data_IF_758799384562
#
_entry.id   IF_758799384562
#
_cell.length_a   1.000
_cell.length_b   1.000
_cell.length_c   1.000
_cell.angle_alpha   90.00
_cell.angle_beta   90.00
_cell.angle_gamma   90.00
#
_symmetry.space_group_name_H-M   'P 1'
#
loop_
_entity.id
_entity.type
_entity.pdbx_description
1 polymer ?
#
# COMPACT_ATOMS: atom_id res chain seq x y z
N UNK A 1 11.96 1.94 10.86
CA UNK A 1 12.26 1.80 9.46
C UNK A 1 10.83 1.44 8.91
N UNK A 2 9.86 0.34 8.89
CA UNK A 2 9.00 0.11 8.35
C UNK A 2 7.82 1.38 8.81
N UNK A 3 7.69 2.37 8.41
CA UNK A 3 6.60 3.49 8.65
C UNK A 3 5.59 3.27 7.94
N UNK A 4 4.59 2.94 8.62
CA UNK A 4 3.50 3.15 7.48
C UNK A 4 2.48 4.54 7.75
N UNK A 5 3.05 5.41 7.77
CA UNK A 5 2.66 6.63 7.45
C UNK A 5 2.66 7.19 6.04
N UNK A 6 1.37 8.27 5.80
CA UNK A 6 1.30 8.37 4.45
C UNK A 6 1.10 10.01 4.55
N UNK A 7 2.19 10.55 4.41
CA UNK A 7 2.41 12.33 4.40
C UNK A 7 1.60 12.41 3.81
N UNK A 8 1.39 12.63 2.26
CA UNK A 8 0.49 12.79 1.39
C UNK A 8 -1.32 13.59 2.05
N UNK A 9 -1.24 13.18 2.98
CA UNK A 9 -2.60 12.95 3.48
C UNK A 9 -2.72 14.03 4.29
N UNK A 10 -1.70 14.40 5.36
CA UNK A 10 -1.34 15.05 6.48
C UNK A 10 -1.86 16.71 5.61
N UNK A 11 -1.78 17.44 4.25
CA UNK A 11 -2.50 18.45 3.88
C UNK A 11 -3.70 17.91 2.92
N UNK A 12 -3.79 17.00 2.67
CA UNK A 12 -4.97 16.40 1.74
C UNK A 12 -6.44 16.84 2.80
N UNK A 13 -6.48 15.91 3.93
CA UNK A 13 -7.54 15.16 4.73
C UNK A 13 -7.88 16.62 5.72
N UNK A 14 -6.73 17.54 5.47
CA UNK A 14 -7.43 19.00 6.61
C UNK A 14 -8.45 19.60 5.41
N UNK A 15 -7.59 19.61 3.69
CA UNK A 15 -8.52 19.87 2.75
C UNK A 15 -10.26 19.46 2.61
N UNK A 16 -10.09 18.20 2.33
CA UNK A 16 -11.81 17.94 2.96
C UNK A 16 -12.50 18.34 3.81
N UNK A 17 -11.78 18.34 5.31
CA UNK A 17 -12.52 19.22 6.48
C UNK A 17 -12.89 20.42 6.12
N UNK A 18 -11.84 21.33 5.51
CA UNK A 18 -13.00 22.26 5.13
C UNK A 18 -13.34 22.77 4.25
N UNK A 19 -13.24 22.03 3.18
CA UNK A 19 -14.12 22.16 2.09
C UNK A 19 -15.63 21.07 2.59
N UNK A 20 -15.58 20.54 3.38
CA UNK A 20 -16.84 19.86 4.05
C UNK A 20 -17.89 20.89 5.25
N UNK A 21 -17.18 21.43 5.80
CA UNK A 21 -17.54 22.85 7.09
C UNK A 21 -18.46 23.90 6.35
N UNK A 22 -17.51 24.06 4.75
CA UNK A 22 -18.24 25.07 4.40
C UNK A 22 -19.17 25.15 3.59
N UNK A 23 -19.48 23.91 3.73
CA UNK A 23 -20.90 23.46 2.96
C UNK A 23 -22.17 23.92 3.90
N UNK A 24 -23.13 24.60 3.33
CA UNK A 24 -24.52 24.47 3.55
C UNK A 24 -25.37 24.06 4.51
N UNK A 25 -26.03 24.42 5.50
CA UNK A 25 -26.47 23.40 6.49
C UNK A 25 -27.60 21.69 5.30
N UNK A 26 -28.16 22.66 4.52
CA UNK A 26 -28.99 21.81 3.45
C UNK A 26 -28.55 21.33 2.52
N UNK A 27 -27.22 21.20 2.35
CA UNK A 27 -26.11 20.59 1.05
C UNK A 27 -26.46 19.09 1.14
N UNK A 28 -26.82 18.43 0.30
CA UNK A 28 -27.22 17.20 0.40
C UNK A 28 -25.33 16.03 0.24
N UNK A 29 -24.47 17.22 0.33
CA UNK A 29 -22.89 16.34 0.44
C UNK A 29 -22.86 16.37 1.68
N UNK A 30 -23.11 17.07 2.40
CA UNK A 30 -22.99 17.45 3.45
C UNK A 30 -23.58 16.77 4.11
N UNK A 31 -25.15 15.59 4.28
CA UNK A 31 -25.60 14.61 4.84
C UNK A 31 -24.54 13.56 4.62
N UNK A 32 -24.55 13.28 3.10
CA UNK A 32 -23.75 12.21 2.09
C UNK A 32 -22.51 11.48 2.96
N UNK A 33 -21.61 12.98 3.24
CA UNK A 33 -20.45 12.61 3.74
C UNK A 33 -20.23 13.07 5.06
N UNK A 34 -21.14 12.87 5.94
CA UNK A 34 -20.84 12.87 7.54
C UNK A 34 -20.25 12.29 8.27
N UNK A 35 -20.50 10.45 7.96
CA UNK A 35 -19.57 9.57 8.55
C UNK A 35 -18.27 9.56 8.00
N UNK A 36 -18.26 9.63 6.71
CA UNK A 36 -16.85 9.24 5.54
C UNK A 36 -15.76 10.75 5.91
N UNK A 37 -15.90 12.08 6.10
CA UNK A 37 -14.97 13.10 6.89
C UNK A 37 -14.73 12.77 8.43
N UNK A 38 -15.96 12.74 8.89
CA UNK A 38 -15.81 12.11 10.45
C UNK A 38 -14.55 10.95 10.43
N UNK A 39 -14.30 10.35 10.06
CA UNK A 39 -13.53 8.97 9.98
C UNK A 39 -12.58 9.90 9.75
N UNK A 40 -11.98 10.30 8.21
CA UNK A 40 -10.93 10.89 7.75
C UNK A 40 -10.31 12.03 9.10
N UNK A 41 -10.98 12.72 9.56
CA UNK A 41 -10.63 13.73 10.60
C UNK A 41 -9.94 13.46 11.90
N UNK A 42 -10.65 12.23 11.95
CA UNK A 42 -9.87 11.51 13.24
C UNK A 42 -8.54 10.67 13.27
N UNK A 43 -8.29 10.15 11.78
CA UNK A 43 -7.20 9.36 10.88
C UNK A 43 -5.86 9.92 11.76
N UNK A 44 -4.94 8.76 12.03
CA UNK A 44 -3.48 9.81 12.18
C UNK A 44 -2.55 9.25 11.30
N UNK A 45 -3.02 8.86 9.99
CA UNK A 45 -2.69 8.64 8.78
C UNK A 45 -1.65 7.34 8.80
N UNK A 46 -1.53 6.79 9.61
CA UNK A 46 -1.02 5.28 9.65
C UNK A 46 -1.83 4.11 9.02
N UNK A 47 -1.41 3.46 7.54
CA UNK A 47 -2.15 2.61 7.08
C UNK A 47 -1.71 1.39 8.21
N UNK A 48 -2.48 1.09 7.93
CA UNK A 48 -3.00 -0.87 8.87
C UNK A 48 -3.74 -1.72 7.80
N UNK A 49 -3.81 -3.18 8.02
CA UNK A 49 -4.41 -3.71 7.73
C UNK A 49 -6.38 -3.70 8.03
N UNK A 50 -6.58 -3.35 9.11
CA UNK A 50 -7.90 -2.56 10.12
C UNK A 50 -8.39 -1.22 9.89
N UNK A 51 -7.70 -0.49 9.18
CA UNK A 51 -7.75 0.79 8.73
C UNK A 51 -8.79 0.75 7.71
N UNK A 52 -10.58 1.16 8.11
CA UNK A 52 -11.60 1.76 6.95
C UNK A 52 -11.11 2.87 6.38
N UNK A 53 -10.26 4.00 7.57
CA UNK A 53 -9.63 5.17 6.58
C UNK A 53 -8.89 5.20 5.87
N UNK A 54 -7.42 4.12 5.91
CA UNK A 54 -6.85 4.09 4.31
C UNK A 54 -7.60 3.50 3.22
N UNK A 55 -8.74 2.75 3.16
CA UNK A 55 -9.13 2.53 2.06
C UNK A 55 -10.38 3.35 1.43
N UNK A 56 -10.44 4.53 2.15
CA UNK A 56 -11.30 5.75 1.95
C UNK A 56 -10.47 6.59 1.44
N UNK A 57 -9.21 6.72 2.07
CA UNK A 57 -8.40 7.90 1.55
C UNK A 57 -7.31 7.64 0.20
N UNK A 58 -7.02 6.32 0.54
CA UNK A 58 -6.46 5.71 -1.08
C UNK A 58 -7.20 5.99 -2.28
N UNK A 59 -8.56 5.21 -1.90
CA UNK A 59 -9.56 5.42 -3.03
C UNK A 59 -9.49 6.64 -3.34
N UNK A 60 -9.92 7.20 -2.77
CA UNK A 60 -10.51 8.48 -2.87
C UNK A 60 -9.28 9.70 -3.60
N UNK A 61 -7.61 9.35 -2.66
CA UNK A 61 -6.34 9.82 -3.14
C UNK A 61 -6.18 9.56 -4.57
N UNK A 62 -6.57 8.42 -5.41
CA UNK A 62 -6.38 7.96 -6.87
C UNK A 62 -7.15 8.64 -7.51
N UNK A 63 -8.94 8.70 -7.69
CA UNK A 63 -9.48 9.67 -8.22
C UNK A 63 -9.18 11.58 -7.98
N UNK A 64 -8.77 12.33 -7.35
CA UNK A 64 -8.19 13.25 -7.38
C UNK A 64 -6.83 13.32 -8.17
N UNK A 65 -6.13 12.50 -8.27
CA UNK A 65 -4.53 12.37 -8.73
C UNK A 65 -4.62 12.64 -9.94
N UNK A 66 -5.72 12.35 -11.08
CA UNK A 66 -5.45 13.55 -12.79
C UNK A 66 -5.52 14.77 -12.29
N UNK A 67 -6.20 15.70 -11.01
CA UNK A 67 -6.48 16.94 -11.20
C UNK A 67 -4.99 17.67 -10.26
N UNK A 68 -4.61 16.68 -8.96
CA UNK A 68 -3.46 17.14 -8.89
C UNK A 68 -2.31 16.74 -10.09
N UNK A 69 -2.24 16.32 -10.40
CA UNK A 69 -1.22 16.79 -11.61
C UNK A 69 -1.17 17.71 -12.63
N UNK A 70 -1.86 18.32 -12.79
CA UNK A 70 -2.48 18.81 -13.94
C UNK A 70 -2.59 20.56 -13.23
N UNK A 71 -2.89 20.74 -11.47
CA UNK A 71 -2.38 21.98 -10.67
C UNK A 71 -1.31 22.22 -11.06
N UNK A 72 -0.96 23.82 -11.35
CA UNK A 72 0.20 24.62 -11.50
C UNK A 72 0.48 24.72 -9.71
N UNK A 73 1.72 24.58 -9.72
CA UNK A 73 2.94 25.34 -8.79
C UNK A 73 3.12 26.54 -8.59
N UNK A 74 3.46 27.03 -7.56
CA UNK A 74 3.51 28.82 -7.20
C UNK A 74 4.51 28.99 -8.05
N UNK A 75 5.43 30.22 -9.00
CA UNK A 75 6.68 30.33 -9.20
C UNK A 75 7.28 30.42 -8.81
N UNK A 76 8.75 29.71 -8.97
CA UNK A 76 10.32 29.22 -7.69
C UNK A 76 9.79 28.37 -7.50
N UNK A 77 8.68 27.91 -7.48
CA UNK A 77 8.73 25.92 -6.87
C UNK A 77 9.17 24.88 -7.67
N UNK A 78 9.77 24.00 -7.64
CA UNK A 78 9.74 22.69 -8.40
C UNK A 78 8.09 21.98 -8.95
N UNK A 79 7.95 21.65 -10.15
CA UNK A 79 6.93 20.41 -10.52
C UNK A 79 6.89 19.68 -9.98
N UNK A 80 7.29 19.29 -8.79
CA UNK A 80 6.99 17.66 -8.16
C UNK A 80 5.50 17.39 -7.97
N UNK A 81 5.40 16.11 -7.47
CA UNK A 81 3.85 15.51 -7.04
C UNK A 81 3.50 16.53 -5.65
N UNK A 82 4.70 16.43 -4.85
CA UNK A 82 4.74 16.96 -3.30
C UNK A 82 3.67 17.92 -3.56
N UNK A 83 4.76 19.41 -4.41
CA UNK A 83 4.56 20.36 -4.61
C UNK A 83 2.75 20.53 -4.85
N UNK A 84 2.41 19.87 -6.10
CA UNK A 84 1.63 19.70 -6.60
C UNK A 84 0.20 19.49 -5.80
N UNK A 85 0.46 18.20 -5.02
CA UNK A 85 -0.41 17.95 -3.82
C UNK A 85 -1.08 18.63 -2.82
N UNK A 86 0.33 19.84 -2.54
CA UNK A 86 0.02 20.80 -1.48
C UNK A 86 -1.05 22.27 -2.21
N UNK A 87 -0.28 22.15 -3.25
CA UNK A 87 -0.59 23.50 -3.91
C UNK A 87 -2.56 22.92 -4.16
N UNK A 88 -2.81 21.78 -4.68
CA UNK A 88 -4.03 21.28 -5.23
C UNK A 88 -4.78 21.30 -3.45
N UNK A 89 -4.55 20.87 -2.81
CA UNK A 89 -4.84 20.88 -1.36
C UNK A 89 -5.01 21.97 -0.45
N UNK A 90 -4.56 23.43 -1.09
CA UNK A 90 -4.76 24.73 -0.78
C UNK A 90 -5.69 25.68 -1.41
N UNK A 91 -5.89 24.55 -2.91
CA UNK A 91 -6.73 25.86 -3.95
C UNK A 91 -7.94 25.17 -4.28
N UNK A 92 -8.22 23.63 -4.17
CA UNK A 92 -8.88 22.91 -4.59
C UNK A 92 -10.52 23.36 -4.19
N UNK A 93 -11.76 23.78 -4.82
CA UNK A 93 -12.73 23.87 -4.21
C UNK A 93 -13.89 22.53 -3.76
N UNK A 94 -14.93 22.96 -3.18
CA UNK A 94 -15.40 21.83 -2.69
C UNK A 94 -15.99 20.64 -3.46
N UNK A 95 -16.05 20.90 -4.89
CA UNK A 95 -16.28 19.95 -5.79
C UNK A 95 -15.50 19.18 -6.16
N UNK A 96 -14.32 19.44 -6.29
CA UNK A 96 -13.02 18.96 -6.63
C UNK A 96 -12.62 17.79 -5.44
N UNK A 97 -13.35 18.37 -4.00
CA UNK A 97 -12.82 17.37 -3.14
C UNK A 97 -13.73 16.54 -2.58
N UNK A 98 -15.02 17.05 -2.86
CA UNK A 98 -16.22 16.23 -1.82
C UNK A 98 -16.85 15.50 -3.42
N UNK A 99 -17.09 15.78 -4.35
CA UNK A 99 -17.48 14.71 -5.12
C UNK A 99 -16.58 13.64 -5.82
N UNK A 100 -15.44 13.78 -5.77
CA UNK A 100 -14.72 12.21 -5.41
C UNK A 100 -14.80 11.27 -4.26
N UNK A 101 -14.73 11.75 -3.14
CA UNK A 101 -15.11 11.44 -1.55
C UNK A 101 -16.28 10.51 -1.95
N UNK A 102 -17.18 11.62 -2.15
CA UNK A 102 -18.71 10.48 -2.55
C UNK A 102 -19.35 9.46 -3.83
N UNK A 103 -18.02 9.59 -4.64
CA UNK A 103 -18.18 8.53 -5.39
C UNK A 103 -17.26 7.25 -5.13
N UNK A 104 -16.28 7.64 -4.18
CA UNK A 104 -15.33 6.74 -3.43
C UNK A 104 -16.51 5.83 -2.00
N UNK A 105 -16.89 6.63 -1.81
CA UNK A 105 -18.06 5.48 -0.57
C UNK A 105 -19.26 4.83 -1.46
N UNK A 106 -19.80 4.98 -2.63
CA UNK A 106 -20.48 4.47 -3.61
C UNK A 106 -19.79 3.50 -4.20
N UNK A 107 -18.82 3.89 -4.81
CA UNK A 107 -17.65 2.28 -5.30
C UNK A 107 -17.44 1.19 -4.39
N UNK A 108 -17.04 1.72 -3.39
CA UNK A 108 -17.14 0.96 -1.94
C UNK A 108 -18.12 -0.21 -1.77
N UNK A 109 -19.28 0.54 -1.80
CA UNK A 109 -21.12 0.08 -1.26
C UNK A 109 -20.59 -0.68 -2.53
N UNK A 110 -20.85 -0.20 -3.75
CA UNK A 110 -21.69 -1.44 -4.83
C UNK A 110 -20.32 -2.13 -4.91
N UNK A 111 -18.60 -2.24 -4.44
CA UNK A 111 -18.14 -3.49 -4.77
C UNK A 111 -17.90 -4.23 -3.89
N UNK A 112 -18.37 -4.05 -2.57
CA UNK A 112 -18.04 -4.78 -1.10
C UNK A 112 -18.91 -4.77 -0.10
N UNK A 113 -20.81 -3.94 -0.54
CA UNK A 113 -21.67 -3.89 0.02
C UNK A 113 -21.40 -3.13 1.38
N UNK A 114 -20.22 -1.90 1.39
CA UNK A 114 -20.43 -1.50 2.26
C UNK A 114 -19.06 -0.78 2.27
N UNK A 115 -19.15 0.82 2.25
CA UNK A 115 -17.49 1.69 2.39
C UNK A 115 -16.98 1.46 3.60
N UNK A 116 -17.20 0.79 4.76
CA UNK A 116 -16.77 0.53 5.92
C UNK A 116 -15.54 -0.37 5.70
N UNK A 117 -14.93 -0.64 4.58
CA UNK A 117 -13.80 -1.69 4.17
C UNK A 117 -12.86 -1.80 5.08
N UNK A 118 -12.21 -2.52 5.67
CA UNK A 118 -10.52 -2.29 6.36
C UNK A 118 -9.73 -3.17 5.31
N UNK A 119 -8.99 -1.98 4.99
CA UNK A 119 -7.48 -2.10 4.09
C UNK A 119 -7.00 -3.42 3.95
N UNK A 120 -7.13 -4.26 4.78
CA UNK A 120 -6.58 -5.48 4.40
C UNK A 120 -7.30 -6.54 3.77
N UNK A 121 -8.93 -6.42 3.77
CA UNK A 121 -9.94 -7.18 3.17
C UNK A 121 -9.58 -6.84 1.56
N UNK A 122 -9.50 -5.35 1.18
CA UNK A 122 -9.18 -5.09 0.05
C UNK A 122 -8.25 -4.97 -0.58
N UNK A 123 -6.57 -5.07 -0.16
CA UNK A 123 -5.41 -5.08 -0.52
C UNK A 123 -4.47 -6.37 -0.19
N UNK A 124 -4.45 -7.04 -1.05
CA UNK A 124 -4.05 -8.56 -1.09
C UNK A 124 -2.58 -8.68 -1.71
N UNK A 125 -1.74 -9.44 -1.28
CA UNK A 125 -0.59 -10.15 -1.36
C UNK A 125 -0.82 -11.81 -1.65
N UNK A 126 -0.66 -11.65 -2.89
CA UNK A 126 -0.92 -13.27 -3.52
C UNK A 126 -0.01 -13.94 -4.36
N UNK A 127 0.31 -15.06 -4.31
CA UNK A 127 1.19 -15.89 -5.24
C UNK A 127 0.44 -17.40 -5.79
N UNK A 128 -0.06 -17.16 -6.87
CA UNK A 128 -1.39 -18.52 -7.32
C UNK A 128 0.26 -19.25 -8.18
N UNK A 129 0.94 -18.93 -9.30
CA UNK A 129 1.56 -19.72 -9.88
C UNK A 129 3.34 -18.73 -9.95
N UNK A 130 3.89 -19.71 -11.03
CA UNK A 130 5.28 -19.16 -10.93
C UNK A 130 5.21 -17.64 -12.12
N UNK A 131 3.85 -18.01 -12.86
CA UNK A 131 4.55 -16.99 -14.27
C UNK A 131 4.96 -15.77 -14.22
N UNK A 132 5.36 -15.18 -15.10
CA UNK A 132 5.76 -14.19 -14.98
C UNK A 132 4.97 -12.92 -14.96
N UNK A 133 3.64 -12.70 -15.97
CA UNK A 133 2.52 -12.35 -15.55
C UNK A 133 1.65 -12.90 -14.51
N UNK A 134 1.39 -12.04 -13.65
CA UNK A 134 0.91 -12.92 -12.03
C UNK A 134 -0.90 -12.54 -12.43
N UNK A 135 -1.58 -14.09 -12.48
CA UNK A 135 -2.84 -14.05 -12.42
C UNK A 135 -3.32 -13.48 -10.99
N UNK A 136 -4.61 -13.12 -10.71
CA UNK A 136 -4.93 -13.17 -9.49
C UNK A 136 -6.18 -14.00 -9.50
N UNK A 137 -7.21 -13.84 -8.25
CA UNK A 137 -8.27 -14.79 -7.82
C UNK A 137 -8.56 -14.07 -6.85
N UNK A 138 -9.76 -13.97 -6.77
CA UNK A 138 -10.46 -13.30 -4.95
C UNK A 138 -11.03 -14.42 -4.22
N UNK A 139 -11.11 -16.01 -4.93
CA UNK A 139 -11.19 -16.67 -4.17
C UNK A 139 -10.36 -17.76 -3.73
N UNK A 140 -9.34 -17.48 -4.14
CA UNK A 140 -8.07 -18.06 -3.64
C UNK A 140 -7.45 -16.98 -2.38
N UNK A 141 -6.12 -18.33 -1.63
CA UNK A 141 -5.70 -17.68 -0.15
C UNK A 141 -5.11 -16.37 -0.53
N UNK A 142 -4.92 -15.62 0.31
CA UNK A 142 -4.33 -14.20 -0.05
C UNK A 142 -3.98 -13.51 1.27
N UNK A 143 -2.73 -12.85 1.40
CA UNK A 143 -1.79 -12.57 2.41
C UNK A 143 -2.63 -10.62 2.70
N UNK A 144 -3.52 -10.30 4.27
CA UNK A 144 -3.80 -8.91 4.07
C UNK A 144 -2.37 -8.23 4.24
N UNK A 145 -2.54 -7.20 3.67
CA UNK A 145 -1.08 -6.27 3.54
C UNK A 145 -1.62 -4.76 4.08
N UNK A 146 -1.09 -4.40 4.79
CA UNK A 146 -1.16 -2.95 5.50
C UNK A 146 -0.52 -1.72 4.70
N UNK A 147 0.42 -1.87 4.02
CA UNK A 147 1.02 -0.88 3.46
C UNK A 147 0.61 -0.71 2.53
N UNK A 148 0.94 0.54 1.27
CA UNK A 148 0.42 1.41 0.09
C UNK A 148 1.27 1.62 -0.29
N UNK A 149 0.88 2.52 -1.40
CA UNK A 149 2.12 2.65 -2.55
C UNK A 149 2.90 4.02 -2.18
N UNK A 150 4.24 4.43 -2.19
CA UNK A 150 5.40 5.10 -2.04
C UNK A 150 4.65 6.56 -2.56
N UNK A 151 3.82 6.62 -3.72
CA UNK A 151 2.90 8.02 -4.00
C UNK A 151 2.36 8.43 -3.08
N UNK A 152 1.86 7.92 -1.80
CA UNK A 152 1.15 8.42 -0.65
C UNK A 152 2.31 9.05 0.14
N UNK A 153 3.57 8.59 0.14
CA UNK A 153 4.57 8.88 1.05
C UNK A 153 5.03 8.27 2.57
N UNK A 154 4.27 6.60 1.96
CA UNK A 154 5.22 5.77 2.55
C UNK A 154 6.50 5.04 1.95
N UNK A 155 7.14 4.40 3.32
CA UNK A 155 8.29 3.95 3.36
C UNK A 155 8.47 2.87 2.60
N UNK A 156 7.74 1.84 3.43
CA UNK A 156 7.68 0.58 3.03
C UNK A 156 6.36 0.17 1.75
N UNK A 157 6.92 0.84 0.10
CA UNK A 157 6.12 0.59 -0.84
C UNK A 157 5.28 -0.42 -0.98
N UNK A 158 4.10 -0.46 -1.21
CA UNK A 158 3.42 -1.73 -1.59
C UNK A 158 2.10 -0.99 -2.85
N UNK A 159 2.46 -1.18 -4.02
CA UNK A 159 1.17 -0.28 -4.82
C UNK A 159 0.43 -1.82 -5.68
N UNK A 160 -0.83 -1.81 -4.82
CA UNK A 160 -1.74 -2.53 -5.35
C UNK A 160 -3.00 -2.31 -6.48
N UNK A 161 -3.14 -2.36 -7.36
CA UNK A 161 -4.64 -2.30 -7.92
C UNK A 161 -5.73 -3.18 -8.40
N UNK A 162 -6.99 -3.24 -8.62
CA UNK A 162 -7.93 -4.16 -9.31
C UNK A 162 -7.25 -4.91 -10.34
N UNK A 163 -7.40 -6.32 -10.88
CA UNK A 163 -7.18 -6.94 -12.09
C UNK A 163 -8.57 -7.22 -12.55
N UNK A 164 -8.37 -7.44 -13.93
CA UNK A 164 -9.63 -8.46 -15.05
C UNK A 164 -9.82 -9.01 -13.76
N UNK A 165 -11.55 -9.56 -13.57
CA UNK A 165 -12.07 -10.63 -12.85
C UNK A 165 -11.83 -10.56 -11.46
N UNK A 166 -11.34 -9.63 -10.70
CA UNK A 166 -11.02 -9.23 -8.78
C UNK A 166 -11.79 -7.92 -8.79
N UNK A 167 -12.11 -8.06 -7.29
CA UNK A 167 -13.15 -7.30 -7.05
C UNK A 167 -11.90 -6.51 -5.87
N UNK A 168 -11.17 -6.74 -5.04
CA UNK A 168 -10.16 -6.79 -4.31
C UNK A 168 -9.01 -6.64 -5.54
N UNK A 169 -8.15 -5.45 -4.65
CA UNK A 169 -6.61 -5.52 -5.27
C UNK A 169 -5.39 -5.65 -5.02
N UNK A 170 -4.57 -5.96 -5.57
CA UNK A 170 -3.14 -6.85 -5.50
C UNK A 170 -1.87 -6.30 -5.83
N UNK A 171 -0.89 -6.67 -5.29
CA UNK A 171 0.53 -6.07 -5.59
C UNK A 171 1.21 -6.20 -6.79
N UNK A 172 1.35 -4.82 -7.11
CA UNK A 172 2.19 -4.91 -8.62
C UNK A 172 3.79 -4.45 -8.78
N UNK A 173 3.65 -3.69 -7.45
CA UNK A 173 5.28 -3.56 -7.55
C UNK A 173 5.39 -2.56 -6.08
N UNK A 174 6.69 -2.51 -6.11
CA UNK A 174 7.10 -1.95 -4.06
C UNK A 174 8.24 -2.47 -4.00
N UNK A 175 8.49 -2.55 -2.50
CA UNK A 175 9.93 -3.23 -1.93
C UNK A 175 9.51 -4.94 -2.95
N UNK A 176 10.58 -5.41 -3.29
CA UNK A 176 11.09 -6.54 -3.38
C UNK A 176 11.55 -7.37 -2.47
N UNK A 177 12.82 -7.17 -2.49
CA UNK A 177 14.31 -7.29 -1.33
C UNK A 177 14.54 -5.76 -0.74
N UNK A 178 14.26 -6.16 0.33
CA UNK A 178 14.98 -5.07 1.86
C UNK A 178 16.22 -5.88 2.28
N UNK A 179 17.03 -5.00 2.82
CA UNK A 179 18.31 -5.59 3.72
C UNK A 179 18.69 -4.52 4.07
N UNK A 180 18.77 -4.46 5.52
CA UNK A 180 19.65 -3.65 6.44
C UNK A 180 20.76 -4.04 6.88
N UNK A 181 21.81 -3.56 6.99
CA UNK A 181 23.05 -3.91 6.97
C UNK A 181 23.73 -3.00 8.56
N UNK A 182 24.06 -3.78 9.64
CA UNK A 182 24.96 -2.94 10.35
C UNK A 182 26.73 -3.43 10.23
N UNK A 183 27.36 -2.64 10.15
CA UNK A 183 29.27 -2.75 9.68
C UNK A 183 29.81 -2.20 11.17
N UNK A 184 29.71 -3.27 11.65
CA UNK A 184 30.73 -3.35 13.02
C UNK A 184 32.03 -4.36 12.83
N UNK A 185 32.60 -4.75 13.64
CA UNK A 185 33.45 -5.63 13.98
C UNK A 185 33.29 -6.99 13.01
N UNK A 186 31.80 -7.45 13.52
CA UNK A 186 31.07 -8.59 12.95
C UNK A 186 29.67 -8.20 12.12
N UNK A 187 29.55 -8.32 10.71
CA UNK A 187 28.58 -7.92 9.77
C UNK A 187 27.52 -8.31 10.51
N UNK A 188 26.04 -7.38 11.12
CA UNK A 188 24.79 -8.28 11.32
C UNK A 188 23.99 -7.82 10.01
N UNK A 189 23.35 -8.24 9.35
CA UNK A 189 22.30 -7.99 8.73
C UNK A 189 20.75 -8.82 8.84
N UNK A 190 19.76 -8.12 8.32
CA UNK A 190 18.34 -8.64 8.33
C UNK A 190 17.80 -8.55 7.06
N UNK A 191 16.90 -9.31 6.76
CA UNK A 191 16.74 -8.86 5.22
C UNK A 191 15.10 -9.56 5.34
N UNK A 192 14.33 -8.81 3.81
CA UNK A 192 13.41 -9.43 4.03
C UNK A 192 13.09 -9.60 2.45
N UNK A 193 12.28 -10.45 1.83
CA UNK A 193 11.87 -10.65 0.44
C UNK A 193 10.31 -11.02 0.40
N UNK A 194 9.74 -10.28 -0.87
CA UNK A 194 8.21 -10.07 -1.27
C UNK A 194 8.16 -11.98 -1.84
N UNK A 195 7.77 -12.89 -0.62
CA UNK A 195 7.11 -13.81 -1.84
C UNK A 195 8.43 -15.25 -1.18
N UNK A 196 8.79 -15.35 -1.58
CA UNK A 196 10.30 -16.75 -1.70
C UNK A 196 11.05 -16.73 -2.68
N UNK A 197 12.05 -17.67 -2.21
CA UNK A 197 13.50 -17.77 -3.21
C UNK A 197 12.87 -18.75 -4.26
N UNK A 198 11.59 -19.16 -4.48
CA UNK A 198 11.44 -20.21 -5.89
C UNK A 198 10.13 -19.52 -6.21
N UNK A 199 10.72 -19.87 -7.92
CA UNK A 199 9.27 -20.10 -8.83
C UNK A 199 8.54 -20.95 -8.66
N UNK A 200 9.02 -22.24 -8.54
CA UNK A 200 8.50 -23.40 -8.40
C UNK A 200 7.24 -24.01 -7.28
N UNK A 201 5.64 -23.55 -7.74
CA UNK A 201 4.96 -23.80 -7.02
C UNK A 201 4.83 -24.60 -6.28
N UNK A 202 5.46 -26.16 -6.29
CA UNK A 202 5.31 -27.40 -5.52
C UNK A 202 6.88 -27.16 -4.47
N UNK A 203 7.76 -26.13 -4.51
CA UNK A 203 8.63 -25.31 -3.62
C UNK A 203 7.99 -25.00 -2.36
N UNK A 204 8.69 -25.98 -0.96
CA UNK A 204 8.39 -25.04 0.34
C UNK A 204 8.81 -23.28 -0.03
N UNK A 205 9.45 -23.06 -0.87
CA UNK A 205 10.20 -21.98 -0.85
C UNK A 205 9.71 -21.26 -1.75
N UNK A 206 8.39 -21.35 -2.24
CA UNK A 206 7.49 -20.32 -3.00
C UNK A 206 7.06 -19.49 -2.56
N UNK A 207 6.26 -18.94 -1.43
CA UNK A 207 5.92 -18.59 -1.05
C UNK A 207 5.94 -18.26 0.56
N UNK A 208 7.34 -18.72 1.26
CA UNK A 208 7.14 -18.78 2.56
C UNK A 208 7.72 -17.61 3.63
N UNK A 209 7.55 -16.55 3.06
CA UNK A 209 8.46 -15.13 3.08
C UNK A 209 6.88 -14.38 2.79
N UNK A 210 5.83 -14.91 2.25
CA UNK A 210 4.72 -13.29 2.34
C UNK A 210 4.33 -13.12 3.35
N UNK A 211 4.22 -13.47 3.91
CA UNK A 211 3.94 -13.37 5.89
C UNK A 211 4.88 -12.30 6.55
N UNK A 212 5.54 -12.54 6.77
CA UNK A 212 6.75 -11.70 6.86
C UNK A 212 7.13 -10.66 6.28
N UNK A 213 6.81 -10.75 4.69
CA UNK A 213 7.02 -9.44 3.85
C UNK A 213 5.54 -8.46 4.51
N UNK A 214 4.30 -8.93 4.25
CA UNK A 214 3.22 -8.19 4.86
C UNK A 214 3.10 -7.79 6.34
N UNK A 215 4.23 -7.89 6.68
CA UNK A 215 4.17 -7.62 8.53
C UNK A 215 5.36 -7.18 8.74
N UNK A 216 6.43 -6.69 7.35
CA UNK A 216 7.67 -6.14 7.85
C UNK A 216 8.68 -6.69 8.68
N UNK A 217 8.50 -7.97 8.78
CA UNK A 217 9.40 -9.19 10.13
C UNK A 217 10.65 -9.53 9.35
N UNK A 218 11.55 -9.04 9.14
CA UNK A 218 12.46 -9.44 8.93
C UNK A 218 13.19 -10.39 9.33
N UNK A 219 14.18 -11.14 8.45
CA UNK A 219 14.92 -12.38 9.26
C UNK A 219 16.31 -12.30 8.87
N UNK A 220 17.14 -13.05 9.88
CA UNK A 220 18.46 -12.65 10.07
C UNK A 220 19.36 -12.93 8.45
N UNK A 221 20.09 -12.44 8.29
CA UNK A 221 20.88 -13.15 7.01
C UNK A 221 22.41 -14.05 7.63
N UNK A 222 22.36 -14.73 6.92
CA UNK A 222 23.43 -15.69 7.62
C UNK A 222 25.15 -15.67 7.01
N UNK A 223 25.45 -14.83 7.03
CA UNK A 223 26.69 -14.43 6.92
C UNK A 223 28.53 -15.27 6.64
N UNK A 224 28.55 -15.54 8.01
CA UNK A 224 29.59 -16.15 8.23
C UNK A 224 29.41 -17.59 7.97
N UNK A 225 30.58 -18.40 7.58
CA UNK A 225 30.73 -19.84 7.24
C UNK A 225 29.74 -20.86 8.28
N UNK A 226 29.88 -20.63 9.62
CA UNK A 226 29.51 -21.22 11.20
C UNK A 226 27.87 -20.83 10.70
N UNK A 227 27.24 -19.61 10.47
CA UNK A 227 26.08 -19.48 10.92
C UNK A 227 25.26 -20.33 9.45
N UNK A 228 25.97 -20.17 8.13
CA UNK A 228 25.46 -20.91 6.66
C UNK A 228 25.81 -22.37 7.02
N UNK A 229 26.66 -22.70 7.66
CA UNK A 229 26.79 -24.41 8.15
C UNK A 229 25.68 -25.10 8.90
N UNK A 230 25.47 -24.14 10.27
CA UNK A 230 24.40 -24.72 11.42
C UNK A 230 22.94 -24.33 10.62
N UNK A 231 22.82 -23.98 9.48
CA UNK A 231 20.99 -23.45 9.29
C UNK A 231 21.12 -23.83 7.82
N UNK A 232 22.21 -24.59 7.02
CA UNK A 232 22.21 -25.34 5.85
C UNK A 232 21.03 -26.04 5.48
N UNK A 233 20.22 -26.54 5.41
CA UNK A 233 19.03 -27.61 4.42
C UNK A 233 19.97 -28.69 3.42
N UNK A 234 21.17 -28.53 2.56
CA UNK A 234 21.46 -29.37 1.84
C UNK A 234 22.70 -28.61 1.64
N UNK A 235 23.76 -29.11 1.33
CA UNK A 235 25.11 -28.81 0.62
C UNK A 235 25.36 -29.95 -0.72
N UNK A 236 25.86 -28.89 -1.70
CA UNK A 236 26.05 -30.06 -2.73
C UNK A 236 27.26 -29.78 -3.69
N UNK A 237 28.03 -30.65 -4.37
CA UNK A 237 29.51 -30.23 -5.38
C UNK A 237 28.18 -29.97 -6.26
N UNK A 238 28.85 -29.08 -7.42
CA UNK A 238 28.43 -28.63 -8.32
C UNK A 238 28.58 -29.77 -9.56
N UNK A 239 27.37 -30.01 -10.41
CA UNK A 239 27.69 -31.25 -11.21
C UNK A 239 27.38 -32.45 -10.82
N UNK A 240 27.11 -32.49 -9.62
CA UNK A 240 26.45 -34.02 -8.93
C UNK A 240 24.89 -34.17 -8.61
N UNK A 241 23.79 -33.04 -9.07
CA UNK A 241 22.65 -32.51 -9.68
C UNK A 241 22.00 -33.05 -10.83
N UNK A 242 21.24 -35.22 -10.57
CA UNK A 242 20.29 -34.33 -12.17
C UNK A 242 19.37 -33.70 -12.10
N UNK A 243 19.01 -33.05 -12.63
CA UNK A 243 18.15 -31.90 -12.68
C UNK A 243 17.05 -33.03 -13.17
#
# INVERSE_FOLDING_TARGET
GYDTYLMAFESLIPAIVRAYNGLPDGDSLKSGLKEPVKMLSQWNFHSSVNSVATTLAIYWGEKIMPRVYRTKVRQGEDNSTVNKTLAFASTADASQLLLPLLATVRELEMKFGSWKMPWGEVNRFQRISGDIENHFDDNKSSIPVGFASSVWGMLPSYSSRAFPGTVKRYGVNGNSFVCAVEFGQKVKAKSLLAGGESGNPASPHFFDQGEMYAQGQFKEVWFYKEDVMNHAREQYNPGERKR
#
